data_IF_327922356783
#
_entry.id   IF_327922356783
#
_cell.length_a   1.000
_cell.length_b   1.000
_cell.length_c   1.000
_cell.angle_alpha   90.00
_cell.angle_beta   90.00
_cell.angle_gamma   90.00
#
_symmetry.space_group_name_H-M   'P 1'
#
loop_
_entity.id
_entity.type
_entity.pdbx_description
1 polymer ?
#
# COMPACT_ATOMS: atom_id res chain seq x y z
N UNK A 1 -23.97 -22.04 40.74
CA UNK A 1 -24.87 -21.02 40.93
C UNK A 1 -24.16 -19.76 39.80
N UNK A 2 -23.15 -19.30 40.35
CA UNK A 2 -22.99 -18.39 39.36
C UNK A 2 -22.40 -18.79 37.76
N UNK A 3 -21.96 -19.74 37.78
CA UNK A 3 -21.82 -20.56 36.25
C UNK A 3 -23.12 -21.03 35.92
N UNK A 4 -24.19 -21.12 36.54
CA UNK A 4 -25.56 -20.87 35.26
C UNK A 4 -26.20 -19.94 34.94
N UNK A 5 -26.21 -18.69 35.83
CA UNK A 5 -26.20 -17.11 35.64
C UNK A 5 -25.59 -17.06 34.60
N UNK A 6 -24.28 -17.31 34.21
CA UNK A 6 -23.76 -16.75 33.36
C UNK A 6 -23.73 -17.56 32.29
N UNK A 7 -24.26 -18.96 32.21
CA UNK A 7 -25.14 -19.15 30.62
C UNK A 7 -25.94 -18.88 30.52
N UNK A 8 -27.30 -18.84 31.48
CA UNK A 8 -28.34 -18.25 31.31
C UNK A 8 -28.12 -17.04 30.26
N UNK A 9 -27.48 -16.16 30.65
CA UNK A 9 -27.07 -14.80 30.27
C UNK A 9 -26.30 -15.01 28.78
N UNK A 10 -25.42 -16.12 28.45
CA UNK A 10 -25.18 -16.41 26.71
C UNK A 10 -26.07 -16.47 26.38
N UNK A 11 -27.13 -17.84 26.57
CA UNK A 11 -28.23 -18.23 25.66
C UNK A 11 -29.44 -16.53 25.71
N UNK A 12 -29.40 -16.02 26.32
CA UNK A 12 -30.21 -14.66 26.49
C UNK A 12 -29.53 -13.78 25.07
N UNK A 13 -28.31 -13.91 25.01
CA UNK A 13 -28.07 -12.58 24.21
C UNK A 13 -27.78 -13.50 23.09
N UNK A 14 -27.38 -15.09 22.62
CA UNK A 14 -28.08 -15.46 21.43
C UNK A 14 -29.14 -15.77 20.93
N UNK A 15 -30.39 -15.45 21.87
CA UNK A 15 -31.97 -15.36 21.27
C UNK A 15 -32.02 -13.79 21.07
N UNK A 16 -31.22 -12.82 21.52
CA UNK A 16 -31.41 -11.78 21.05
C UNK A 16 -30.76 -11.08 19.96
N UNK A 17 -29.57 -11.43 19.55
CA UNK A 17 -28.79 -12.00 18.37
C UNK A 17 -29.96 -12.30 16.84
N UNK A 18 -30.13 -13.88 17.33
CA UNK A 18 -30.90 -14.14 16.46
C UNK A 18 -31.98 -13.05 15.89
N UNK A 19 -32.59 -12.51 17.14
CA UNK A 19 -33.56 -11.76 17.02
C UNK A 19 -33.39 -10.41 15.77
N UNK A 20 -32.46 -9.91 16.32
CA UNK A 20 -31.77 -8.89 15.34
C UNK A 20 -31.48 -9.29 14.32
N UNK A 21 -30.59 -10.26 13.86
CA UNK A 21 -30.53 -10.66 13.02
C UNK A 21 -32.29 -10.47 11.66
N UNK A 22 -32.86 -10.95 12.56
CA UNK A 22 -34.46 -11.20 11.96
C UNK A 22 -34.58 -9.61 11.35
N UNK A 23 -35.22 -8.63 12.54
CA UNK A 23 -35.38 -7.43 12.30
C UNK A 23 -34.53 -7.28 11.55
N UNK A 24 -33.30 -6.68 11.00
CA UNK A 24 -32.74 -6.35 10.65
C UNK A 24 -32.68 -6.68 8.71
N UNK A 25 -33.45 -8.17 8.81
CA UNK A 25 -33.66 -8.64 7.64
C UNK A 25 -35.18 -8.20 6.55
N UNK A 26 -35.69 -7.80 7.87
CA UNK A 26 -37.28 -7.12 7.68
C UNK A 26 -37.16 -5.86 7.55
N UNK A 27 -36.47 -4.96 8.06
CA UNK A 27 -36.20 -3.24 7.87
C UNK A 27 -35.53 -3.38 6.41
N UNK A 28 -34.45 -4.43 5.97
CA UNK A 28 -33.83 -3.96 4.80
C UNK A 28 -35.33 -4.80 3.62
N UNK A 29 -36.41 -5.09 3.83
CA UNK A 29 -37.67 -5.53 2.74
C UNK A 29 -38.20 -4.22 2.75
N UNK A 30 -38.49 -3.97 3.86
CA UNK A 30 -39.05 -2.54 3.90
C UNK A 30 -38.27 -1.61 3.50
N UNK A 31 -37.12 -0.72 3.65
CA UNK A 31 -36.38 0.09 3.30
C UNK A 31 -36.36 -0.09 1.56
N UNK A 32 -36.63 -1.40 1.08
CA UNK A 32 -36.64 -1.44 -0.77
C UNK A 32 -37.31 -0.49 -1.18
N UNK A 33 -36.62 0.40 -2.16
CA UNK A 33 -37.39 1.37 -2.57
C UNK A 33 -37.66 0.07 -4.45
N UNK A 34 -39.28 0.33 -4.16
CA UNK A 34 -39.90 -0.18 -5.11
C UNK A 34 -40.76 0.08 -6.29
N UNK A 35 -40.02 1.44 -6.05
CA UNK A 35 -41.00 2.48 -7.46
C UNK A 35 -39.93 2.29 -8.64
N UNK A 36 -40.81 1.87 -9.58
CA UNK A 36 -40.51 1.57 -11.18
C UNK A 36 -39.32 2.02 -11.56
N UNK A 37 -39.59 3.82 -11.80
CA UNK A 37 -38.35 4.80 -12.56
C UNK A 37 -37.15 4.77 -11.76
N UNK A 38 -36.96 4.43 -10.39
CA UNK A 38 -36.18 4.18 -9.49
C UNK A 38 -35.07 2.88 -9.80
N UNK A 39 -36.21 1.58 -10.36
CA UNK A 39 -34.87 0.38 -10.05
C UNK A 39 -34.80 0.45 -11.51
N UNK A 40 -35.18 1.00 -12.27
CA UNK A 40 -35.10 1.39 -13.73
C UNK A 40 -33.77 1.87 -13.96
N UNK A 41 -33.64 3.40 -13.64
CA UNK A 41 -32.78 4.35 -13.55
C UNK A 41 -31.60 3.58 -12.64
N UNK A 42 -31.31 2.77 -11.72
CA UNK A 42 -30.85 1.60 -10.77
C UNK A 42 -30.07 0.66 -12.11
N UNK A 43 -30.56 0.18 -13.00
CA UNK A 43 -30.54 -1.21 -13.85
C UNK A 43 -29.90 -0.42 -14.74
N UNK A 44 -30.31 0.87 -15.30
CA UNK A 44 -29.70 1.64 -16.19
C UNK A 44 -27.81 2.08 -16.31
N UNK A 45 -27.85 2.75 -14.62
CA UNK A 45 -26.88 2.85 -14.31
C UNK A 45 -25.77 2.12 -14.01
N UNK A 46 -26.11 0.71 -13.75
CA UNK A 46 -25.42 -0.52 -13.62
C UNK A 46 -25.26 -0.81 -15.53
N UNK A 47 -26.09 -1.11 -16.34
CA UNK A 47 -25.45 -1.26 -17.59
C UNK A 47 -24.40 -0.56 -18.02
N UNK A 48 -24.67 0.90 -18.49
CA UNK A 48 -23.67 2.03 -18.76
C UNK A 48 -22.17 1.87 -17.54
N UNK A 49 -22.26 1.29 -16.55
CA UNK A 49 -21.35 0.90 -16.04
C UNK A 49 -20.39 0.35 -16.48
N UNK A 50 -20.90 -1.38 -16.69
CA UNK A 50 -20.28 -1.85 -17.80
C UNK A 50 -19.85 -1.51 -18.85
N UNK A 51 -20.60 -0.90 -19.86
CA UNK A 51 -20.42 -0.52 -21.18
C UNK A 51 -19.03 0.23 -20.65
N UNK A 52 -18.87 1.14 -20.28
CA UNK A 52 -17.85 1.99 -19.51
C UNK A 52 -16.65 1.25 -19.48
N UNK A 53 -16.85 0.60 -18.63
CA UNK A 53 -15.77 -0.73 -18.35
C UNK A 53 -15.20 -1.55 -19.34
N UNK A 54 -16.14 -1.78 -20.20
CA UNK A 54 -15.53 -2.67 -21.55
C UNK A 54 -15.02 -1.66 -22.71
N UNK A 55 -15.44 -0.44 -22.60
CA UNK A 55 -14.54 0.71 -23.68
C UNK A 55 -12.68 0.95 -23.03
N UNK A 56 -13.17 0.78 -21.73
CA UNK A 56 -11.95 1.34 -21.22
C UNK A 56 -10.94 -0.07 -21.27
N UNK A 57 -11.69 -1.15 -21.55
CA UNK A 57 -10.45 -2.35 -21.94
C UNK A 57 -9.81 -2.28 -22.78
N UNK A 58 -11.19 -2.14 -24.11
CA UNK A 58 -11.34 -2.08 -25.69
C UNK A 58 -9.78 -0.86 -26.25
N UNK A 59 -10.05 0.21 -25.39
CA UNK A 59 -9.31 1.75 -25.28
C UNK A 59 -7.57 1.24 -25.10
N UNK A 60 -7.54 0.22 -23.73
CA UNK A 60 -6.34 -0.18 -23.17
C UNK A 60 -5.39 -0.96 -24.23
N UNK A 61 -6.52 -1.92 -25.09
CA UNK A 61 -5.94 -2.92 -26.01
C UNK A 61 -5.37 -2.58 -26.84
N UNK A 62 -6.10 -1.69 -27.74
CA UNK A 62 -5.85 -0.42 -28.56
C UNK A 62 -4.39 0.32 -28.20
N UNK A 63 -4.62 1.04 -27.32
CA UNK A 63 -3.62 1.50 -26.68
C UNK A 63 -1.90 0.48 -26.98
N UNK A 64 -2.57 -0.56 -26.34
CA UNK A 64 -1.09 -1.86 -26.03
C UNK A 64 -0.77 -1.97 -27.81
N UNK A 65 -1.44 -2.17 -28.57
CA UNK A 65 -1.54 -2.28 -30.00
C UNK A 65 -0.53 -1.23 -30.18
N UNK A 66 -0.56 0.21 -30.16
CA UNK A 66 0.19 1.43 -31.00
C UNK A 66 1.82 1.06 -30.41
N UNK A 67 1.70 1.56 -31.42
CA UNK A 67 3.94 1.56 -32.06
C UNK A 67 4.55 2.31 -30.52
N UNK A 68 3.94 3.48 -30.83
CA UNK A 68 4.31 4.60 -29.71
C UNK A 68 4.31 4.03 -28.15
N UNK A 69 3.15 3.53 -27.82
CA UNK A 69 3.09 2.55 -26.75
C UNK A 69 4.18 1.84 -26.32
N UNK A 70 4.15 0.78 -27.29
CA UNK A 70 5.31 -0.08 -27.41
C UNK A 70 6.89 0.39 -27.13
N UNK A 71 7.20 1.51 -28.04
CA UNK A 71 8.20 2.00 -27.64
C UNK A 71 8.86 2.89 -27.08
N UNK A 72 7.73 3.30 -26.02
CA UNK A 72 7.96 4.33 -24.61
C UNK A 72 8.07 2.53 -23.61
N UNK A 73 7.42 1.50 -23.53
CA UNK A 73 7.26 0.51 -22.89
C UNK A 73 9.13 -0.04 -22.93
N UNK A 74 9.66 0.14 -24.33
CA UNK A 74 10.88 -0.50 -24.45
C UNK A 74 11.92 0.08 -23.83
N UNK A 75 11.61 1.84 -24.12
CA UNK A 75 12.79 2.76 -23.39
C UNK A 75 12.60 2.59 -21.65
N UNK A 76 11.52 2.34 -21.08
CA UNK A 76 11.55 2.08 -19.90
C UNK A 76 11.93 1.17 -19.26
N UNK A 77 12.50 -0.06 -20.20
CA UNK A 77 12.89 -1.47 -20.06
C UNK A 77 14.16 -0.48 -19.77
N UNK A 78 14.57 -0.51 -20.76
CA UNK A 78 16.29 -0.29 -20.78
C UNK A 78 16.73 0.75 -19.56
N UNK A 79 15.48 2.27 -19.48
CA UNK A 79 16.25 2.83 -18.22
C UNK A 79 16.81 1.87 -17.16
N UNK A 80 15.60 1.50 -16.53
CA UNK A 80 14.81 0.21 -15.58
C UNK A 80 16.47 -0.33 -15.43
N UNK A 81 17.38 -1.28 -16.49
CA UNK A 81 18.07 -2.22 -16.76
C UNK A 81 19.14 -1.63 -16.67
N UNK A 82 19.43 -0.03 -17.07
CA UNK A 82 20.34 0.90 -16.79
C UNK A 82 20.68 0.94 -15.40
N UNK A 83 19.50 1.48 -14.87
CA UNK A 83 19.36 1.60 -13.32
C UNK A 83 19.74 0.49 -12.52
N UNK A 84 19.76 -0.27 -12.96
CA UNK A 84 19.90 -2.14 -12.18
C UNK A 84 20.95 -1.85 -12.07
N UNK A 85 22.00 -2.30 -13.21
CA UNK A 85 23.30 -2.03 -13.61
C UNK A 85 24.31 -1.04 -12.69
N UNK A 86 23.52 0.35 -12.54
CA UNK A 86 24.39 0.89 -12.18
C UNK A 86 24.30 0.93 -10.96
N UNK A 87 23.23 0.42 -10.12
CA UNK A 87 23.25 0.15 -8.55
C UNK A 87 24.00 -0.83 -8.13
N UNK A 88 24.36 -2.26 -8.70
CA UNK A 88 25.03 -3.14 -9.27
C UNK A 88 26.68 -2.47 -8.70
N UNK A 89 26.89 -1.69 -9.57
CA UNK A 89 28.32 -1.35 -9.74
C UNK A 89 28.66 -0.16 -8.87
N UNK A 90 27.59 0.51 -8.20
CA UNK A 90 27.70 0.94 -6.83
C UNK A 90 27.90 0.23 -5.74
N UNK A 91 27.29 -1.06 -5.63
CA UNK A 91 27.49 -2.03 -4.37
C UNK A 91 28.44 -3.00 -4.20
N UNK A 92 29.15 -3.18 -5.48
CA UNK A 92 30.73 -3.30 -5.60
C UNK A 92 31.28 -2.02 -5.39
N UNK A 93 31.46 -1.08 -5.94
CA UNK A 93 32.15 -0.16 -5.12
C UNK A 93 32.11 0.22 -3.46
N UNK A 94 30.75 0.11 -3.16
CA UNK A 94 31.19 -0.05 -1.64
C UNK A 94 31.23 -1.24 -0.75
N UNK A 95 31.40 -2.23 -1.60
CA UNK A 95 32.30 -3.35 -0.73
C UNK A 95 33.54 -3.14 -0.60
N UNK A 96 34.12 -2.15 -1.75
CA UNK A 96 35.57 -2.11 -1.95
C UNK A 96 36.05 -0.72 -0.85
N UNK A 97 35.07 -0.21 -0.47
CA UNK A 97 35.47 0.55 0.81
C UNK A 97 35.87 0.07 1.97
N UNK A 98 37.53 0.48 2.29
CA UNK A 98 37.77 -0.28 3.44
C UNK A 98 36.80 -0.17 4.54
N UNK A 99 36.35 -0.85 5.40
CA UNK A 99 35.86 -0.43 6.83
C UNK A 99 36.52 0.07 7.84
N UNK A 100 37.48 1.25 7.10
CA UNK A 100 38.29 2.03 8.36
C UNK A 100 37.52 3.24 8.45
N UNK A 101 37.39 3.62 10.43
CA UNK A 101 36.98 4.60 11.11
C UNK A 101 37.01 5.09 10.17
N UNK A 102 36.37 6.73 9.76
CA UNK A 102 37.12 8.09 8.83
C UNK A 102 36.29 8.91 9.94
N UNK A 103 37.18 10.21 9.65
CA UNK A 103 37.31 11.80 10.64
C UNK A 103 36.30 12.30 9.58
N UNK A 104 34.90 12.51 10.34
CA UNK A 104 34.45 13.59 9.99
C UNK A 104 34.66 15.37 10.51
N UNK A 105 34.71 16.44 9.99
CA UNK A 105 35.68 17.77 10.76
C UNK A 105 33.81 17.93 10.62
N UNK A 106 33.25 18.10 11.53
CA UNK A 106 32.10 19.38 11.69
C UNK A 106 32.27 20.30 12.20
N UNK A 107 31.30 21.39 11.21
CA UNK A 107 32.02 22.30 11.76
C UNK A 107 30.26 23.41 12.51
N UNK A 108 30.25 22.83 14.12
CA UNK A 108 29.15 23.88 14.78
C UNK A 108 29.61 25.02 14.91
N UNK A 109 28.30 25.77 15.36
CA UNK A 109 28.62 27.45 15.91
C UNK A 109 29.51 27.63 17.14
N UNK A 110 29.76 26.80 17.65
CA UNK A 110 30.93 26.77 19.08
C UNK A 110 31.80 25.94 18.33
N UNK A 111 32.50 25.81 17.47
CA UNK A 111 33.87 24.81 16.49
C UNK A 111 33.60 24.12 15.89
N UNK A 112 34.78 23.42 15.68
CA UNK A 112 35.49 22.25 15.07
C UNK A 112 35.61 20.59 15.91
N UNK A 113 34.44 20.19 15.60
CA UNK A 113 33.93 18.63 16.51
C UNK A 113 34.90 17.80 15.54
N UNK A 114 35.34 16.85 15.68
CA UNK A 114 36.18 15.57 15.28
C UNK A 114 35.48 14.30 15.69
N UNK A 115 34.79 13.85 14.81
CA UNK A 115 34.33 12.71 15.26
C UNK A 115 34.69 11.33 14.55
N UNK A 116 35.18 10.74 15.02
CA UNK A 116 35.95 8.86 14.68
C UNK A 116 34.66 8.09 14.74
N UNK A 117 34.33 7.43 14.12
CA UNK A 117 32.88 6.64 13.97
C UNK A 117 33.81 5.25 13.54
N UNK A 118 33.88 3.74 14.64
CA UNK A 118 33.89 2.45 14.36
C UNK A 118 33.43 2.20 13.55
N UNK A 119 33.13 1.08 12.79
CA UNK A 119 32.32 0.58 11.68
C UNK A 119 31.05 -0.41 12.72
N UNK A 120 31.09 -0.30 14.16
CA UNK A 120 30.18 -1.09 14.73
C UNK A 120 29.34 -0.06 15.15
N UNK A 121 29.74 1.38 14.74
CA UNK A 121 28.51 2.83 15.82
C UNK A 121 28.26 2.84 15.06
N UNK A 122 26.47 3.01 15.52
CA UNK A 122 25.68 3.49 14.77
C UNK A 122 25.52 4.97 15.06
N UNK A 123 25.74 5.64 13.32
CA UNK A 123 25.74 7.50 12.81
C UNK A 123 24.06 7.38 13.11
N UNK A 124 24.02 8.77 13.85
CA UNK A 124 22.54 9.40 13.51
C UNK A 124 23.02 11.07 12.95
N UNK A 125 22.33 11.12 12.13
CA UNK A 125 22.19 12.33 10.97
C UNK A 125 21.05 13.18 11.54
N UNK A 126 21.05 14.39 12.23
CA UNK A 126 19.13 14.51 12.11
C UNK A 126 18.53 13.94 13.11
N UNK A 127 18.60 13.35 14.06
CA UNK A 127 18.00 12.10 14.61
C UNK A 127 17.37 10.70 14.05
N UNK A 128 17.92 10.96 12.67
CA UNK A 128 17.56 9.36 11.85
C UNK A 128 19.02 8.40 11.94
N UNK A 129 18.49 7.08 12.96
CA UNK A 129 19.42 6.35 12.47
C UNK A 129 19.91 5.81 11.18
N UNK A 130 20.99 5.76 10.55
CA UNK A 130 21.84 5.49 9.32
C UNK A 130 22.10 4.17 10.04
N UNK A 131 21.57 2.81 9.00
CA UNK A 131 21.24 1.44 9.34
C UNK A 131 22.68 1.21 8.75
N UNK A 132 24.21 0.76 9.55
CA UNK A 132 24.91 0.08 9.25
C UNK A 132 24.19 -1.50 8.13
N UNK A 133 24.19 -1.17 7.17
CA UNK A 133 24.19 -3.01 6.87
C UNK A 133 25.90 -3.29 6.64
N UNK A 134 26.16 -4.24 7.41
CA UNK A 134 27.16 -5.45 7.35
C UNK A 134 27.03 -6.18 5.91
#
# INVERSE_FOLDING_TARGET
MVHDKIQLAIQEVRKREEKLKGIKKDMKVEEKIEDEQYQDLKRGLKEMRLQVKDMEEDALEDLQKSEFYNELREMRLKAEEGLAQEREKLFKLLEEVPLKPFEIDVKEEEGLMKIQAAPSMRIFVNGKEIKNLG
#
